data_IF_678331569359
#
_entry.id   IF_678331569359
#
_cell.length_a   1.000
_cell.length_b   1.000
_cell.length_c   1.000
_cell.angle_alpha   90.00
_cell.angle_beta   90.00
_cell.angle_gamma   90.00
#
_symmetry.space_group_name_H-M   'P 1'
#
loop_
_entity.id
_entity.type
_entity.pdbx_description
1 polymer ?
#
# COMPACT_ATOMS: atom_id res chain seq x y z
N UNK A 1 -10.75 7.63 -0.87
CA UNK A 1 -9.87 6.18 -0.72
C UNK A 1 -9.12 6.04 -1.80
N UNK A 2 -8.06 5.64 -2.57
CA UNK A 2 -7.46 5.84 -3.45
C UNK A 2 -8.05 4.31 -4.37
N UNK A 3 -8.13 3.28 -3.52
CA UNK A 3 -8.80 2.19 -4.62
C UNK A 3 -10.06 1.91 -4.85
N UNK A 4 -10.76 1.62 -4.65
CA UNK A 4 -12.41 1.88 -5.75
C UNK A 4 -13.14 1.90 -4.18
N UNK A 5 -13.24 3.88 -4.47
CA UNK A 5 -14.76 3.69 -3.46
C UNK A 5 -16.17 3.12 -4.27
N UNK A 6 -16.38 2.51 -3.57
CA UNK A 6 -18.24 2.50 -3.68
C UNK A 6 -18.45 1.66 -4.98
N UNK A 7 -16.74 0.82 -5.46
CA UNK A 7 -17.15 0.10 -6.88
C UNK A 7 -16.84 -1.20 -6.40
N UNK A 8 -17.65 -2.05 -6.72
CA UNK A 8 -17.18 -3.42 -6.89
C UNK A 8 -16.19 -3.99 -7.98
N UNK A 9 -15.27 -3.44 -8.69
CA UNK A 9 -14.63 -3.59 -9.57
C UNK A 9 -13.56 -4.52 -9.83
N UNK A 10 -13.00 -5.66 -10.47
CA UNK A 10 -12.30 -6.66 -10.42
C UNK A 10 -10.85 -5.71 -11.28
N UNK A 11 -9.80 -6.11 -10.64
CA UNK A 11 -8.80 -6.00 -10.82
C UNK A 11 -8.87 -7.03 -12.40
N UNK A 12 -7.78 -6.42 -13.67
CA UNK A 12 -6.83 -7.42 -14.28
C UNK A 12 -6.38 -8.70 -13.79
N UNK A 13 -6.04 -8.38 -12.68
CA UNK A 13 -4.87 -9.21 -12.12
C UNK A 13 -5.80 -9.96 -10.56
N UNK A 14 -6.96 -9.61 -10.95
CA UNK A 14 -8.43 -10.33 -10.03
C UNK A 14 -8.47 -9.86 -8.71
N UNK A 15 -7.75 -8.35 -8.33
CA UNK A 15 -7.90 -8.16 -7.15
C UNK A 15 -9.77 -7.20 -7.03
N UNK A 16 -10.23 -7.43 -5.75
CA UNK A 16 -11.60 -6.67 -5.59
C UNK A 16 -11.86 -6.02 -4.69
N UNK A 17 -13.18 -5.32 -5.19
CA UNK A 17 -13.41 -5.10 -3.94
C UNK A 17 -13.22 -3.21 -3.27
N UNK A 18 -13.10 -2.72 -2.25
CA UNK A 18 -13.39 -1.32 -1.88
C UNK A 18 -11.44 -1.53 -1.51
N UNK A 19 -10.81 -2.29 -1.14
CA UNK A 19 -9.81 -2.54 -1.22
C UNK A 19 -8.21 -3.57 -1.75
N UNK A 20 -9.04 -3.35 -2.74
CA UNK A 20 -8.42 -4.54 -3.82
C UNK A 20 -7.91 -5.48 -3.37
N UNK A 21 -8.33 -6.14 -2.71
CA UNK A 21 -7.76 -7.68 -1.95
C UNK A 21 -7.64 -8.71 -3.22
N UNK A 22 -6.77 -8.86 -3.37
CA UNK A 22 -6.19 -10.24 -3.91
C UNK A 22 -6.99 -11.58 -3.55
N UNK A 23 -7.48 -12.52 -4.29
CA UNK A 23 -8.07 -13.69 -3.70
C UNK A 23 -7.08 -14.87 -2.78
N UNK A 24 -5.94 -15.08 -3.11
CA UNK A 24 -5.21 -15.28 -1.66
C UNK A 24 -4.73 -14.31 -0.42
N UNK A 25 -4.73 -13.58 -0.49
CA UNK A 25 -4.05 -12.74 0.38
C UNK A 25 -6.00 -12.35 1.26
N UNK A 26 -7.11 -12.32 0.38
CA UNK A 26 -8.17 -12.73 0.97
C UNK A 26 -8.64 -13.74 1.71
N UNK A 27 -8.35 -14.95 1.42
CA UNK A 27 -8.53 -15.90 2.27
C UNK A 27 -7.68 -16.17 2.95
N UNK A 28 -6.14 -15.83 3.33
CA UNK A 28 -5.49 -16.12 4.34
C UNK A 28 -5.75 -15.18 5.64
N UNK A 29 -6.04 -13.82 5.05
CA UNK A 29 -6.76 -13.14 6.51
C UNK A 29 -8.70 -13.43 7.05
N UNK A 30 -8.85 -14.67 6.62
CA UNK A 30 -10.35 -15.35 6.71
C UNK A 30 -11.43 -15.03 6.09
N UNK A 31 -11.23 -14.28 5.11
CA UNK A 31 -12.59 -13.79 3.70
C UNK A 31 -12.78 -15.10 2.74
N UNK A 32 -13.84 -15.34 2.85
CA UNK A 32 -14.42 -16.44 1.98
C UNK A 32 -14.47 -15.36 0.54
N UNK A 33 -13.79 -16.15 -0.60
CA UNK A 33 -14.04 -16.05 -1.92
C UNK A 33 -13.95 -17.22 -2.51
N UNK A 34 -15.22 -16.95 -3.22
CA UNK A 34 -16.04 -18.11 -4.11
C UNK A 34 -17.03 -17.75 -5.36
N UNK A 35 -17.15 -17.74 -5.90
CA UNK A 35 -18.47 -17.73 -7.18
C UNK A 35 -19.70 -17.31 -6.59
N UNK A 36 -20.34 -17.92 -5.00
CA UNK A 36 -20.73 -17.58 -4.69
C UNK A 36 -21.52 -16.90 -3.67
N UNK A 37 -20.20 -16.40 -3.04
CA UNK A 37 -19.76 -15.50 -1.56
C UNK A 37 -18.03 -14.71 -1.97
N UNK A 38 -18.44 -14.01 -2.19
CA UNK A 38 -17.28 -12.69 -2.05
C UNK A 38 -16.94 -12.22 -0.70
N UNK A 39 -16.41 -12.22 0.26
CA UNK A 39 -16.17 -11.03 1.24
C UNK A 39 -15.81 -9.61 1.24
N UNK A 40 -14.74 -9.95 -0.23
CA UNK A 40 -14.20 -8.72 -0.28
C UNK A 40 -14.86 -7.42 -0.56
N UNK A 41 -16.22 -7.42 -0.59
CA UNK A 41 -17.52 -6.60 -1.44
C UNK A 41 -17.84 -5.67 0.17
N UNK A 42 -17.95 -6.75 1.82
CA UNK A 42 -18.17 -6.17 2.82
C UNK A 42 -17.15 -5.30 3.83
N UNK A 43 -17.53 -4.43 3.28
CA UNK A 43 -16.36 -3.16 3.68
C UNK A 43 -15.82 -3.27 5.27
N UNK A 44 -16.45 -4.06 6.21
CA UNK A 44 -16.15 -4.37 7.47
C UNK A 44 -14.84 -5.35 7.84
N UNK A 45 -15.56 -6.82 6.75
CA UNK A 45 -14.90 -7.53 6.73
C UNK A 45 -13.08 -6.95 6.10
N UNK A 46 -13.37 -6.56 4.71
CA UNK A 46 -11.89 -5.98 4.06
C UNK A 46 -11.45 -5.38 4.90
N UNK A 47 -11.75 -4.30 5.16
CA UNK A 47 -11.08 -3.15 6.18
C UNK A 47 -10.45 -4.28 7.26
N UNK A 48 -10.72 -5.14 8.15
CA UNK A 48 -10.05 -5.88 8.90
C UNK A 48 -8.93 -6.77 8.34
N UNK A 49 -9.42 -7.41 7.17
CA UNK A 49 -8.38 -8.45 6.02
C UNK A 49 -7.13 -7.29 5.85
N UNK A 50 -7.48 -6.03 5.50
CA UNK A 50 -6.50 -5.19 4.68
C UNK A 50 -5.88 -4.35 5.95
N UNK A 51 -6.56 -4.28 7.26
CA UNK A 51 -5.17 -4.15 8.78
C UNK A 51 -4.59 -4.99 8.93
N UNK A 52 -4.68 -6.69 8.76
CA UNK A 52 -4.19 -7.52 8.94
C UNK A 52 -3.08 -7.98 8.42
N UNK A 53 -3.31 -7.31 6.67
CA UNK A 53 -2.20 -7.35 5.99
C UNK A 53 -1.06 -6.16 5.97
N UNK A 54 -1.60 -4.83 6.40
CA UNK A 54 -0.74 -4.01 6.90
C UNK A 54 0.30 -4.78 7.55
N UNK A 55 -0.80 -5.21 9.10
CA UNK A 55 0.25 -5.03 10.24
C UNK A 55 1.16 -6.61 10.23
N UNK A 56 0.76 -7.06 9.38
CA UNK A 56 1.36 -8.74 9.62
C UNK A 56 2.50 -8.97 8.36
N UNK A 57 2.22 -8.13 7.06
CA UNK A 57 2.88 -8.66 5.73
C UNK A 57 3.39 -7.00 5.35
N UNK A 58 2.86 -6.35 5.12
CA UNK A 58 2.90 -5.10 4.42
C UNK A 58 4.37 -4.33 5.83
N UNK A 59 4.07 -3.83 6.18
CA UNK A 59 4.76 -3.33 7.73
C UNK A 59 6.38 -3.79 7.89
N UNK A 60 6.61 -5.09 8.17
CA UNK A 60 7.65 -6.34 8.67
C UNK A 60 8.26 -6.55 6.84
N UNK A 61 7.69 -6.73 5.91
CA UNK A 61 9.04 -6.43 5.11
C UNK A 61 9.01 -5.24 4.08
N UNK A 62 8.84 -3.59 4.89
CA UNK A 62 9.15 -2.68 4.76
C UNK A 62 10.08 -2.53 5.44
N UNK A 63 9.99 -2.66 6.56
CA UNK A 63 11.20 -2.93 7.66
C UNK A 63 12.68 -3.86 7.21
N UNK A 64 11.93 -4.76 6.83
CA UNK A 64 13.29 -5.99 5.91
C UNK A 64 14.13 -5.03 4.81
N UNK A 65 12.62 -4.62 3.91
CA UNK A 65 13.85 -4.15 2.69
C UNK A 65 14.62 -2.84 3.13
N UNK A 66 14.02 -1.58 4.32
CA UNK A 66 15.11 -0.67 4.42
C UNK A 66 15.82 -1.39 5.40
N UNK A 67 15.96 -1.78 6.02
CA UNK A 67 17.15 -2.81 6.60
C UNK A 67 18.61 -3.58 5.87
N UNK A 68 18.07 -4.15 5.07
CA UNK A 68 19.08 -4.52 3.55
C UNK A 68 19.44 -3.40 2.80
N UNK A 69 19.17 -1.72 3.08
CA UNK A 69 19.52 -0.71 2.32
C UNK A 69 20.32 0.16 2.96
N UNK A 70 20.55 -1.04 4.48
CA UNK A 70 21.30 -0.04 5.38
C UNK A 70 20.50 0.60 6.81
N UNK A 71 19.20 1.28 6.39
CA UNK A 71 18.16 2.21 7.34
C UNK A 71 18.38 1.60 8.25
N UNK A 72 18.32 1.83 9.49
CA UNK A 72 17.99 1.33 11.34
C UNK A 72 16.44 1.84 11.29
N UNK A 73 15.59 1.24 11.26
CA UNK A 73 13.67 1.51 11.54
C UNK A 73 14.00 1.17 12.61
N UNK A 74 13.79 2.60 13.79
CA UNK A 74 12.84 2.70 15.20
C UNK A 74 11.73 3.03 14.96
N UNK A 75 11.00 2.53 16.22
CA UNK A 75 9.24 2.97 16.49
C UNK A 75 9.06 4.37 15.81
N UNK A 76 9.83 5.53 16.20
CA UNK A 76 9.67 6.63 15.83
C UNK A 76 9.35 7.18 14.71
N UNK A 77 10.54 6.32 13.55
CA UNK A 77 10.62 5.96 12.11
C UNK A 77 9.10 5.53 11.65
N UNK A 78 8.70 4.94 11.93
CA UNK A 78 7.49 4.12 11.59
C UNK A 78 6.32 4.76 11.87
N UNK A 79 6.07 6.07 12.62
CA UNK A 79 5.59 7.31 12.72
C UNK A 79 5.72 8.21 11.93
N UNK A 80 6.89 8.12 11.35
CA UNK A 80 7.07 9.18 10.13
C UNK A 80 5.89 9.06 8.92
N UNK A 81 5.47 10.03 7.95
CA UNK A 81 4.80 9.90 6.96
C UNK A 81 5.52 9.12 6.57
N UNK A 82 7.00 9.59 5.50
CA UNK A 82 7.34 8.51 4.57
C UNK A 82 7.79 7.36 4.64
N UNK A 83 7.80 7.30 5.98
CA UNK A 83 7.51 5.40 6.52
C UNK A 83 5.94 4.61 5.74
N UNK A 84 5.25 5.39 5.87
CA UNK A 84 3.89 5.13 5.95
C UNK A 84 3.18 4.69 4.44
N UNK A 85 3.82 6.18 4.01
CA UNK A 85 4.04 6.16 1.97
C UNK A 85 4.95 4.95 1.76
N UNK A 86 6.11 4.59 2.35
CA UNK A 86 6.53 3.50 1.63
C UNK A 86 5.83 2.48 2.19
N UNK A 87 5.35 1.63 3.51
CA UNK A 87 4.21 0.81 3.23
C UNK A 87 3.48 0.94 2.40
N UNK A 88 2.87 1.77 2.02
CA UNK A 88 1.74 2.02 1.06
C UNK A 88 2.27 1.32 -0.34
N UNK A 89 3.10 1.96 -0.64
CA UNK A 89 4.06 0.91 -1.87
C UNK A 89 4.46 -0.96 -2.07
N UNK A 90 4.52 -0.82 -0.59
CA UNK A 90 4.87 -2.39 -0.20
C UNK A 90 3.42 -2.89 -0.26
N UNK A 91 2.13 -2.79 0.27
CA UNK A 91 0.96 -2.72 0.35
C UNK A 91 0.32 -3.01 -1.35
N UNK A 92 1.12 -2.00 -2.12
CA UNK A 92 0.12 -2.46 -3.84
C UNK A 92 0.94 -2.58 -4.85
N UNK A 93 2.34 -2.55 -4.72
CA UNK A 93 3.12 -2.98 -5.41
C UNK A 93 3.61 -4.54 -5.03
N UNK A 94 3.57 -4.85 -3.84
CA UNK A 94 4.17 -6.13 -3.12
C UNK A 94 6.15 -5.87 -2.85
N UNK A 95 5.90 -6.89 -1.83
CA UNK A 95 7.85 -6.06 -1.85
C UNK A 95 8.85 -6.77 -2.55
N UNK A 96 8.34 -7.32 -2.96
CA UNK A 96 9.77 -7.79 -4.56
C UNK A 96 9.87 -6.57 -5.58
N UNK A 97 8.59 -6.19 -5.51
CA UNK A 97 8.74 -5.03 -6.67
C UNK A 97 9.18 -3.68 -6.35
N UNK A 98 9.16 -3.54 -4.88
CA UNK A 98 9.35 -2.35 -3.73
C UNK A 98 11.19 -2.57 -3.68
N UNK A 99 11.23 -3.61 -3.62
CA UNK A 99 12.75 -3.90 -3.17
C UNK A 99 13.71 -3.64 -4.58
N UNK A 100 12.69 -4.23 -5.65
CA UNK A 100 13.55 -3.93 -7.10
C UNK A 100 13.75 -2.40 -7.39
N UNK A 101 12.64 -2.07 -7.11
CA UNK A 101 12.94 0.00 -7.08
C UNK A 101 13.87 0.24 -6.29
N UNK A 102 14.18 0.08 -5.27
CA UNK A 102 15.00 0.56 -4.12
C UNK A 102 16.39 0.56 -4.74
N UNK A 103 16.75 -0.94 -5.31
CA UNK A 103 17.74 -1.30 -5.73
C UNK A 103 18.12 -0.39 -6.88
N UNK A 104 17.35 -0.29 -7.66
CA UNK A 104 17.18 1.02 -8.80
C UNK A 104 17.42 2.54 -8.48
N UNK A 105 16.61 2.84 -7.60
CA UNK A 105 16.55 3.91 -7.44
C UNK A 105 17.52 4.84 -6.48
N UNK A 106 18.52 3.48 -5.52
CA UNK A 106 19.65 3.84 -4.78
C UNK A 106 19.64 4.89 -3.82
N UNK A 107 18.43 5.45 -2.59
CA UNK A 107 18.73 5.91 -2.57
C UNK A 107 19.62 6.54 -1.11
N UNK A 108 20.07 7.40 -0.62
CA UNK A 108 21.27 8.01 0.05
C UNK A 108 20.66 8.16 1.54
N UNK A 109 19.45 8.56 1.77
CA UNK A 109 18.94 8.65 2.92
C UNK A 109 17.76 8.49 3.20
N UNK A 110 17.23 8.01 3.91
CA UNK A 110 15.15 7.48 4.60
C UNK A 110 14.81 8.83 4.16
N UNK A 111 13.61 9.28 4.25
CA UNK A 111 13.06 10.22 4.38
C UNK A 111 11.99 10.25 3.08
N UNK A 112 11.16 11.54 2.84
CA UNK A 112 10.85 12.45 2.10
C UNK A 112 11.57 11.84 -0.04
N UNK A 113 12.51 12.36 0.81
CA UNK A 113 13.69 12.19 -0.58
C UNK A 113 13.40 10.62 -1.14
N UNK A 114 13.59 9.05 -0.34
CA UNK A 114 13.03 8.25 -0.76
C UNK A 114 11.95 8.08 -1.55
N UNK A 115 11.10 8.81 -0.68
CA UNK A 115 9.75 8.72 -2.11
C UNK A 115 9.24 9.05 -3.08
N UNK A 116 10.37 10.61 -2.83
CA UNK A 116 10.43 11.03 -4.63
C UNK A 116 11.46 10.42 -5.28
N UNK A 117 12.20 9.47 -5.00
CA UNK A 117 13.14 8.95 -6.30
C UNK A 117 12.76 7.69 -5.98
N UNK A 118 11.46 6.89 -5.64
CA UNK A 118 10.85 5.98 -6.05
C UNK A 118 9.38 6.43 -6.70
N UNK A 119 8.74 7.82 -6.63
CA UNK A 119 8.59 8.02 -7.59
C UNK A 119 8.85 8.65 -9.14
N UNK A 120 9.93 8.72 -9.26
CA UNK A 120 10.70 8.78 -10.43
C UNK A 120 11.19 7.49 -10.90
N UNK A 121 11.87 6.31 -10.15
CA UNK A 121 11.93 5.18 -10.55
C UNK A 121 10.99 4.12 -11.14
N UNK A 122 11.63 3.55 -12.31
CA UNK A 122 10.77 2.11 -12.59
C UNK A 122 11.96 0.96 -12.87
N UNK A 123 10.99 -0.01 -12.34
CA UNK A 123 12.15 -1.19 -11.92
C UNK A 123 11.33 -2.24 -11.89
N UNK A 124 11.38 -3.11 -13.41
CA UNK A 124 10.79 -4.63 -13.33
C UNK A 124 8.54 -4.02 -13.12
N UNK A 125 8.42 -4.66 -12.57
CA UNK A 125 6.34 -4.06 -12.35
C UNK A 125 6.53 -2.95 -11.36
N UNK A 126 7.40 -2.25 -11.19
CA UNK A 126 6.84 -1.12 -10.32
C UNK A 126 7.36 0.10 -11.33
N UNK A 127 6.01 0.64 -12.52
CA UNK A 127 5.67 1.86 -13.00
C UNK A 127 4.45 1.95 -12.82
N UNK A 128 4.19 3.35 -13.28
CA UNK A 128 3.00 3.55 -13.60
C UNK A 128 2.07 4.00 -12.04
N UNK A 129 0.83 3.38 -12.45
CA UNK A 129 -0.08 2.90 -10.89
C UNK A 129 0.77 2.87 -9.46
N UNK A 130 1.92 1.94 -9.47
CA UNK A 130 2.90 1.67 -8.60
C UNK A 130 3.88 2.60 -8.07
N UNK A 131 4.30 3.48 -8.98
CA UNK A 131 5.03 4.75 -8.83
C UNK A 131 3.88 6.16 -8.20
N UNK A 132 3.44 6.21 -8.36
CA UNK A 132 2.16 7.51 -8.20
C UNK A 132 1.67 7.16 -7.01
N UNK A 133 1.37 5.82 -6.56
CA UNK A 133 0.44 5.56 -5.04
C UNK A 133 0.53 6.09 -4.03
N UNK A 134 2.21 6.76 -3.51
CA UNK A 134 2.07 7.72 -2.64
C UNK A 134 1.96 9.24 -2.87
N UNK A 135 1.86 9.84 -4.24
CA UNK A 135 1.09 10.81 -4.54
C UNK A 135 -0.59 10.47 -4.40
N UNK A 136 -1.27 9.86 -5.14
CA UNK A 136 -2.77 9.36 -4.79
C UNK A 136 -3.12 9.43 -3.43
N UNK A 137 -1.69 8.75 -2.39
CA UNK A 137 -2.48 8.70 -0.92
C UNK A 137 -2.71 9.87 -0.26
N UNK A 138 -1.51 10.99 -0.93
CA UNK A 138 -1.53 12.21 0.03
C UNK A 138 -2.51 12.96 -0.64
N UNK A 139 -3.18 12.74 -2.00
CA UNK A 139 -4.36 13.21 -2.24
C UNK A 139 -5.14 13.29 -1.61
N UNK A 140 -5.75 11.85 -1.34
CA UNK A 140 -6.60 10.96 -0.69
C UNK A 140 -7.10 11.55 0.18
N UNK A 141 -5.68 11.69 1.64
CA UNK A 141 -5.82 12.29 2.99
C UNK A 141 -6.11 13.66 2.43
N UNK A 142 -5.60 14.78 1.90
CA UNK A 142 -6.28 15.37 1.56
C UNK A 142 -7.12 16.34 1.38
N UNK A 143 -7.84 15.27 0.51
CA UNK A 143 -9.35 15.60 0.07
C UNK A 143 -10.23 15.03 1.50
N UNK A 144 -9.45 14.02 1.94
CA UNK A 144 -10.45 13.63 3.25
C UNK A 144 -10.57 14.59 4.28
N UNK A 145 -9.15 14.81 4.59
CA UNK A 145 -9.58 16.15 5.66
C UNK A 145 -9.99 17.37 5.34
N UNK A 146 -10.26 18.06 3.86
CA UNK A 146 -11.01 19.11 3.81
C UNK A 146 -12.46 18.94 3.65
N UNK A 147 -13.02 17.58 3.85
CA UNK A 147 -14.35 17.25 3.60
C UNK A 147 -14.73 16.87 5.24
N UNK A 148 -13.69 16.51 6.48
CA UNK A 148 -13.64 16.33 7.51
C UNK A 148 -13.92 17.93 8.30
N UNK A 149 -13.27 18.58 7.69
CA UNK A 149 -12.53 19.77 8.41
C UNK A 149 -13.89 20.74 8.43
N UNK A 150 -14.98 20.89 7.02
CA UNK A 150 -15.49 21.59 6.80
C UNK A 150 -17.08 21.11 7.11
N UNK A 151 -17.32 19.92 7.35
CA UNK A 151 -18.56 19.55 7.51
C UNK A 151 -19.33 20.47 8.96
N UNK A 152 -20.60 21.79 8.47
CA UNK A 152 -20.59 22.42 10.08
C UNK A 152 -21.65 21.80 10.86
#
# INVERSE_FOLDING_TARGET
MIESPNRHQHSIAGAYGPFQLMPDVARKFGLHVSAHRDDRTNISLAAEACAKLLKQIAIPNSIKILESHGYRITQEIQEALWFKLFVLHVYHAGAFNVSQAMETACPEEPGMNLIFKLWQTRAGKFQNASQNYSQLAIAAWYELDRHITYIP
#
